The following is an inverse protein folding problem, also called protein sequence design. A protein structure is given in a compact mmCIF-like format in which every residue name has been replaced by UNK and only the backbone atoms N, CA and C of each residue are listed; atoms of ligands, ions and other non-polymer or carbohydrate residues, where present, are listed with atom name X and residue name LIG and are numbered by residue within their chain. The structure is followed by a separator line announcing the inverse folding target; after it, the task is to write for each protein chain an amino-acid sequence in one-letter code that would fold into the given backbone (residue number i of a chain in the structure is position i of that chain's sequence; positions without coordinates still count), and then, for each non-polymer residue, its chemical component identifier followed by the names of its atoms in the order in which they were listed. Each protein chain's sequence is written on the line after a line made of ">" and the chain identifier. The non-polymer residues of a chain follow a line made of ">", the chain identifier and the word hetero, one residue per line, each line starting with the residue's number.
data_IF_088624506467
#
_entry.id   IF_088624506467
#
_cell.length_a   1.000
_cell.length_b   1.000
_cell.length_c   1.000
_cell.angle_alpha   90.00
_cell.angle_beta   90.00
_cell.angle_gamma   90.00
#
_symmetry.space_group_name_H-M   'P 1'
#
loop_
_entity.id
_entity.type
_entity.pdbx_description
1 polymer ?
#
# COMPACT_ATOMS: atom_id res chain seq x y z
N UNK A 1 -17.37 -14.93 -8.24
CA UNK A 1 -16.20 -15.30 -7.19
C UNK A 1 -14.98 -15.20 -7.29
N UNK A 2 -14.44 -14.11 -7.08
CA UNK A 2 -12.93 -14.44 -7.63
C UNK A 2 -12.48 -14.51 -5.61
N UNK A 3 -11.95 -15.78 -5.92
CA UNK A 3 -10.82 -16.36 -4.15
C UNK A 3 -9.76 -15.68 -3.95
N UNK A 4 -9.44 -14.66 -3.48
CA UNK A 4 -8.37 -13.93 -3.50
C UNK A 4 -7.82 -15.00 -2.32
N UNK A 5 -6.65 -15.85 -2.79
CA UNK A 5 -5.29 -16.62 -1.98
C UNK A 5 -4.66 -15.34 -1.64
N UNK A 6 -4.72 -15.33 0.08
CA UNK A 6 -3.44 -14.74 0.14
C UNK A 6 -1.98 -15.10 0.54
N UNK A 7 -1.34 -15.72 -0.60
CA UNK A 7 -0.12 -16.85 0.10
C UNK A 7 0.56 -16.01 1.17
N UNK A 8 1.28 -16.84 1.89
CA UNK A 8 1.94 -16.48 2.89
C UNK A 8 3.19 -15.50 2.56
N UNK A 9 3.64 -14.54 3.06
CA UNK A 9 5.30 -14.52 2.80
C UNK A 9 6.07 -15.38 3.15
N UNK A 10 7.12 -15.19 2.13
CA UNK A 10 8.95 -15.71 2.33
C UNK A 10 9.32 -15.22 4.03
N UNK A 11 8.81 -15.75 4.88
CA UNK A 11 10.10 -16.00 6.42
C UNK A 11 11.47 -16.60 6.26
N UNK A 12 12.29 -16.56 7.10
CA UNK A 12 13.27 -17.03 7.26
C UNK A 12 13.98 -18.44 7.00
N UNK A 13 12.72 -19.35 8.10
CA UNK A 13 13.05 -20.41 7.52
C UNK A 13 12.48 -20.86 6.11
N UNK A 14 11.32 -20.44 5.43
CA UNK A 14 10.95 -20.90 4.38
C UNK A 14 12.33 -20.65 3.34
N UNK A 15 12.93 -19.50 3.22
CA UNK A 15 14.16 -19.02 2.76
C UNK A 15 15.68 -20.18 2.91
N UNK A 16 15.85 -20.24 3.97
CA UNK A 16 16.86 -21.68 4.44
C UNK A 16 16.22 -22.97 3.35
N UNK A 17 14.78 -23.00 3.36
CA UNK A 17 14.47 -24.06 2.45
C UNK A 17 14.99 -24.13 0.96
N UNK A 18 14.56 -23.22 0.70
CA UNK A 18 14.79 -22.74 -0.80
C UNK A 18 16.39 -22.73 -0.66
N UNK A 19 16.65 -22.05 0.30
CA UNK A 19 18.61 -22.20 -0.34
C UNK A 19 18.96 -23.48 -0.15
N UNK A 20 18.81 -24.59 0.35
CA UNK A 20 19.16 -25.69 0.11
C UNK A 20 18.65 -26.21 -0.89
N UNK A 21 17.68 -26.50 -1.00
CA UNK A 21 16.80 -27.14 -2.57
C UNK A 21 17.73 -26.35 -3.88
N UNK A 22 17.67 -25.18 -4.15
CA UNK A 22 18.64 -24.26 -5.44
C UNK A 22 19.90 -24.36 -5.18
N UNK A 23 20.60 -24.26 -4.17
CA UNK A 23 21.87 -24.10 -4.02
C UNK A 23 23.08 -25.26 -3.06
N UNK A 24 22.18 -25.61 -2.73
CA UNK A 24 22.39 -26.91 -1.65
C UNK A 24 23.36 -26.07 -0.57
N UNK A 25 22.72 -24.88 -0.08
CA UNK A 25 23.43 -24.30 0.71
C UNK A 25 22.92 -24.48 2.24
N UNK A 26 23.21 -24.86 3.35
CA UNK A 26 22.72 -24.78 4.52
C UNK A 26 23.39 -23.01 5.83
N UNK A 27 24.21 -22.81 5.10
CA UNK A 27 24.78 -21.54 5.59
C UNK A 27 25.24 -20.52 4.70
N UNK A 28 25.21 -19.46 4.98
CA UNK A 28 26.41 -18.40 4.05
C UNK A 28 26.52 -16.76 4.81
N UNK A 29 27.33 -16.15 4.45
CA UNK A 29 27.58 -15.10 5.23
C UNK A 29 26.73 -14.08 4.98
N UNK A 30 25.53 -14.07 3.69
CA UNK A 30 24.75 -13.24 3.45
C UNK A 30 23.21 -13.83 4.03
N UNK A 31 22.95 -15.30 5.04
CA UNK A 31 21.88 -15.29 5.67
C UNK A 31 21.28 -14.20 6.82
N UNK A 32 22.04 -13.53 7.63
CA UNK A 32 21.88 -12.98 8.73
C UNK A 32 21.21 -11.40 8.01
N UNK A 33 22.17 -11.04 6.95
CA UNK A 33 21.35 -9.54 6.00
C UNK A 33 20.02 -10.09 5.34
N UNK A 34 19.59 -11.78 4.65
CA UNK A 34 18.75 -11.63 3.84
C UNK A 34 18.08 -12.08 5.35
N UNK A 35 17.73 -12.34 6.49
CA UNK A 35 17.05 -12.61 7.62
C UNK A 35 16.03 -11.44 8.13
N UNK A 36 17.25 -10.30 7.90
CA UNK A 36 16.99 -8.83 7.90
C UNK A 36 15.75 -8.39 7.55
N UNK A 37 16.13 -8.24 6.32
CA UNK A 37 15.36 -8.04 4.89
C UNK A 37 14.09 -8.84 4.43
N UNK A 38 14.14 -9.91 5.20
CA UNK A 38 12.62 -10.54 5.10
C UNK A 38 11.90 -10.23 5.83
N UNK A 39 12.59 -10.14 7.04
CA UNK A 39 11.53 -9.14 8.41
C UNK A 39 11.11 -7.80 7.92
N UNK A 40 11.31 -7.02 6.98
CA UNK A 40 11.05 -5.88 6.67
C UNK A 40 10.44 -5.83 5.60
N UNK A 41 10.07 -6.84 4.86
CA UNK A 41 9.89 -6.81 3.42
C UNK A 41 8.54 -8.49 3.08
N UNK A 42 7.74 -7.68 2.49
CA UNK A 42 6.66 -8.86 2.00
C UNK A 42 7.05 -9.60 0.58
N UNK A 43 7.92 -10.25 0.85
CA UNK A 43 8.00 -11.01 -0.87
C UNK A 43 7.63 -12.40 -0.52
N UNK A 44 7.06 -13.13 -1.95
CA UNK A 44 6.38 -14.47 -1.92
C UNK A 44 7.95 -15.58 -2.17
N UNK A 45 7.41 -16.43 -1.36
CA UNK A 45 8.42 -18.05 -1.48
C UNK A 45 9.03 -18.36 -3.50
N UNK A 46 7.54 -17.52 -3.98
CA UNK A 46 7.95 -17.83 -5.65
C UNK A 46 8.92 -16.92 -5.92
N UNK A 47 8.94 -15.91 -5.44
CA UNK A 47 9.68 -14.26 -5.69
C UNK A 47 10.97 -14.66 -5.27
N UNK A 48 11.06 -15.25 -4.17
CA UNK A 48 12.41 -15.78 -3.06
C UNK A 48 13.14 -16.84 -4.29
N UNK A 49 12.27 -18.09 -4.07
CA UNK A 49 12.81 -18.85 -4.98
C UNK A 49 13.41 -18.39 -6.76
N UNK A 50 12.64 -17.92 -7.38
CA UNK A 50 13.16 -17.19 -8.49
C UNK A 50 14.44 -16.47 -8.50
N UNK A 51 14.77 -15.10 -7.51
CA UNK A 51 16.18 -15.14 -7.16
C UNK A 51 17.12 -15.81 -6.65
N UNK A 52 16.78 -16.91 -6.44
CA UNK A 52 17.49 -17.96 -5.88
C UNK A 52 18.10 -18.80 -6.75
N UNK A 53 17.31 -19.22 -8.53
CA UNK A 53 17.26 -19.96 -9.57
C UNK A 53 18.60 -19.97 -10.38
N UNK A 54 19.75 -20.26 -10.31
CA UNK A 54 20.81 -19.93 -11.08
C UNK A 54 20.65 -19.38 -12.99
N UNK A 55 20.78 -18.71 -12.73
CA UNK A 55 20.40 -18.54 -14.43
C UNK A 55 21.62 -19.26 -15.90
N UNK A 56 22.73 -19.06 -14.92
CA UNK A 56 23.47 -19.81 -15.74
C UNK A 56 24.53 -20.75 -15.54
N UNK A 57 25.24 -21.45 -15.75
CA UNK A 57 26.26 -22.76 -15.14
C UNK A 57 27.29 -21.72 -14.83
N UNK A 58 27.66 -21.10 -14.60
CA UNK A 58 28.41 -20.02 -14.40
C UNK A 58 28.39 -19.35 -12.43
N UNK A 59 27.07 -19.38 -12.52
CA UNK A 59 26.55 -18.63 -11.22
C UNK A 59 26.46 -19.09 -10.32
N UNK A 60 27.50 -19.29 -8.97
CA UNK A 60 27.53 -19.58 -7.70
C UNK A 60 26.66 -19.36 -6.81
N UNK A 61 26.37 -19.73 -5.86
CA UNK A 61 25.21 -19.61 -4.75
C UNK A 61 25.45 -18.09 -3.91
N UNK A 62 26.95 -17.23 -3.89
CA UNK A 62 26.89 -15.97 -3.28
C UNK A 62 26.03 -15.26 -4.38
N UNK A 63 26.49 -15.04 -5.82
CA UNK A 63 25.59 -14.60 -6.78
C UNK A 63 24.22 -14.47 -6.90
N UNK A 64 23.59 -15.92 -6.60
CA UNK A 64 21.91 -15.69 -6.48
C UNK A 64 21.66 -15.35 -5.10
N UNK A 65 22.70 -14.70 -4.00
CA UNK A 65 21.74 -14.71 -2.81
C UNK A 65 22.24 -13.30 -2.57
N UNK A 66 23.42 -12.27 -3.12
CA UNK A 66 23.82 -11.04 -3.60
C UNK A 66 22.35 -10.85 -4.38
N UNK A 67 22.14 -11.30 -5.34
CA UNK A 67 20.66 -11.24 -6.59
C UNK A 67 19.20 -11.11 -5.39
N UNK A 68 19.47 -11.97 -4.41
CA UNK A 68 18.23 -11.91 -3.63
C UNK A 68 17.99 -10.80 -2.21
N UNK A 69 19.38 -10.43 -2.19
CA UNK A 69 19.41 -8.91 -1.09
C UNK A 69 19.06 -7.60 -1.95
N UNK A 70 18.89 -7.49 -3.45
CA UNK A 70 19.15 -6.27 -4.41
C UNK A 70 17.47 -6.41 -4.72
N UNK A 71 17.24 -7.51 -4.55
CA UNK A 71 15.42 -7.71 -4.62
C UNK A 71 14.71 -7.14 -3.53
N UNK A 72 15.17 -7.51 -2.63
CA UNK A 72 14.86 -7.78 -1.30
C UNK A 72 14.60 -5.98 -0.66
N UNK A 73 15.94 -5.49 -1.17
CA UNK A 73 15.91 -4.04 -0.49
C UNK A 73 15.46 -2.64 -1.75
N UNK A 74 15.37 -3.51 -2.72
CA UNK A 74 14.19 -2.93 -4.23
C UNK A 74 13.09 -2.99 -3.18
N UNK A 75 12.34 -4.23 -2.92
CA UNK A 75 11.13 -4.41 -2.51
C UNK A 75 10.56 -3.38 -1.56
N UNK A 76 11.50 -3.38 -0.32
CA UNK A 76 11.21 -2.43 0.74
C UNK A 76 11.53 -0.54 0.12
N UNK A 77 12.62 -0.31 -0.55
CA UNK A 77 11.91 0.53 -0.97
C UNK A 77 10.70 1.14 -2.03
N UNK A 78 10.25 0.50 -2.63
CA UNK A 78 9.13 0.36 -3.61
C UNK A 78 7.91 0.81 -2.66
N UNK A 79 8.05 -0.79 -1.46
CA UNK A 79 6.59 -0.34 -0.08
C UNK A 79 6.69 1.02 0.30
N UNK A 80 7.59 1.86 0.60
CA UNK A 80 7.57 2.84 1.23
C UNK A 80 7.14 3.93 0.57
N UNK A 81 7.54 3.94 -0.81
CA UNK A 81 7.00 4.81 -2.04
C UNK A 81 5.49 4.70 -1.89
N UNK A 82 4.83 3.60 -1.93
CA UNK A 82 3.65 3.20 -2.36
C UNK A 82 2.69 3.70 -0.95
N UNK A 83 3.33 3.32 0.03
CA UNK A 83 2.60 4.06 1.44
C UNK A 83 2.68 5.59 1.82
N UNK A 84 3.97 6.20 1.13
CA UNK A 84 3.23 7.40 1.11
C UNK A 84 2.64 7.98 0.09
N UNK A 85 2.74 7.53 -1.22
CA UNK A 85 1.75 8.19 -2.20
C UNK A 85 0.56 7.96 -1.71
N UNK A 86 -0.20 6.89 -1.07
CA UNK A 86 -1.35 6.63 -0.68
C UNK A 86 -1.73 7.26 0.56
N UNK A 87 -1.07 7.91 1.57
CA UNK A 87 -1.41 9.02 2.68
C UNK A 87 -1.45 10.01 2.05
N UNK A 88 -0.71 10.53 0.86
CA UNK A 88 -0.68 11.97 -0.01
C UNK A 88 -2.26 11.88 -0.74
N UNK A 89 -2.69 10.71 -1.45
CA UNK A 89 -3.74 10.50 -1.56
C UNK A 89 -4.87 11.02 -1.30
N UNK A 90 -5.22 9.83 0.24
CA UNK A 90 -5.91 9.93 1.52
C UNK A 90 -6.06 11.53 1.91
N UNK A 91 -4.99 12.40 2.35
CA UNK A 91 -4.49 13.27 2.21
C UNK A 91 -5.66 14.45 1.43
N UNK A 92 -5.69 14.32 0.71
CA UNK A 92 -5.93 14.94 -0.61
C UNK A 92 -7.60 14.93 -1.00
N UNK A 93 -8.13 13.35 -0.32
CA UNK A 93 -9.16 13.19 -0.65
C UNK A 93 -10.01 13.54 0.56
N UNK A 94 -9.89 13.51 1.83
CA UNK A 94 -9.70 14.23 2.75
C UNK A 94 -10.62 15.75 2.92
N UNK A 95 -9.50 16.46 2.12
CA UNK A 95 -9.55 18.33 2.15
C UNK A 95 -10.72 18.45 1.04
N UNK A 96 -10.74 17.43 -0.20
CA UNK A 96 -11.63 17.54 -1.03
C UNK A 96 -13.27 17.23 -0.42
N UNK A 97 -13.53 16.30 0.37
CA UNK A 97 -14.33 15.68 1.00
C UNK A 97 -14.82 17.14 1.72
N UNK A 98 -14.08 17.51 2.86
CA UNK A 98 -14.00 18.64 3.63
C UNK A 98 -15.03 19.70 3.08
N UNK A 99 -14.13 20.16 1.85
CA UNK A 99 -14.41 21.33 1.24
C UNK A 99 -16.01 21.10 0.47
N UNK A 100 -16.12 20.06 -0.05
CA UNK A 100 -17.69 19.97 -0.39
C UNK A 100 -18.58 19.99 0.40
N UNK A 101 -18.14 19.23 2.00
CA UNK A 101 -19.31 19.64 3.16
C UNK A 101 -19.12 21.16 3.05
N UNK A 102 -18.37 21.69 3.36
CA UNK A 102 -18.31 23.56 4.03
C UNK A 102 -19.38 23.92 2.62
N UNK A 103 -19.31 24.29 1.54
CA UNK A 103 -19.71 24.10 0.10
C UNK A 103 -21.11 24.32 0.22
N UNK A 104 -21.81 22.80 0.61
CA UNK A 104 -22.97 22.24 0.72
C UNK A 104 -24.12 23.26 2.23
N UNK A 105 -23.05 22.91 2.90
CA UNK A 105 -23.34 23.65 4.47
C UNK A 105 -23.65 25.15 4.15
N UNK A 106 -23.14 25.48 3.43
CA UNK A 106 -23.23 27.04 2.95
C UNK A 106 -24.93 27.67 2.19
N UNK A 107 -24.92 26.85 1.34
CA UNK A 107 -25.54 26.54 0.46
C UNK A 107 -27.40 25.94 0.57
N UNK A 108 -27.61 25.49 1.70
CA UNK A 108 -28.49 24.63 2.67
C UNK A 108 -28.64 25.81 3.07
N UNK A 109 -27.87 26.93 4.40
CA UNK A 109 -27.99 27.65 4.27
C UNK A 109 -28.34 29.20 4.10
N UNK A 110 -28.33 29.45 2.93
CA UNK A 110 -28.81 30.10 1.86
C UNK A 110 -30.01 29.71 1.38
N UNK A 111 -30.62 28.59 1.42
CA UNK A 111 -31.60 28.22 0.75
C UNK A 111 -32.62 28.60 1.70
N UNK A 112 -32.59 28.21 3.10
CA UNK A 112 -33.02 28.54 4.10
C UNK A 112 -33.34 29.75 4.46
N UNK A 113 -32.22 30.79 4.27
CA UNK A 113 -32.74 32.19 4.15
C UNK A 113 -33.10 32.63 3.71
N UNK A 114 -33.11 32.45 2.25
CA UNK A 114 -34.42 32.81 1.04
C UNK A 114 -35.97 32.30 1.36
N UNK A 115 -36.04 30.69 1.62
CA UNK A 115 -37.12 30.91 2.23
C UNK A 115 -37.58 31.24 3.21
N UNK A 116 -37.45 31.47 4.03
CA UNK A 116 -37.72 32.34 5.30
C UNK A 116 -38.35 34.01 5.43
N UNK A 117 -37.01 33.98 3.92
CA UNK A 117 -37.91 35.65 3.57
C UNK A 117 -38.97 35.81 2.44
N UNK A 118 -39.29 34.36 1.77
CA UNK A 118 -39.94 34.45 1.18
C UNK A 118 -41.59 34.27 1.75
N UNK A 119 -41.87 33.20 2.92
CA UNK A 119 -42.71 33.02 3.98
C UNK A 119 -42.85 34.30 4.49
N UNK A 120 -42.36 35.26 5.03
CA UNK A 120 -42.63 37.14 5.58
C UNK A 120 -43.36 37.53 4.48
N UNK A 121 -42.93 37.47 3.48
CA UNK A 121 -43.05 38.58 2.26
C UNK A 121 -44.77 37.69 2.02
N UNK A 122 -45.19 36.50 2.01
CA UNK A 122 -46.13 35.94 1.75
C UNK A 122 -47.10 36.61 2.98
N UNK A 123 -46.86 36.65 4.20
CA UNK A 123 -47.69 36.99 5.82
C UNK A 123 -48.04 37.98 5.34
N UNK A 124 -46.74 39.24 5.15
CA UNK A 124 -46.85 40.56 5.15
C UNK A 124 -48.21 40.85 3.94
N UNK A 125 -47.87 40.33 2.86
CA UNK A 125 -49.50 40.60 1.90
C UNK A 125 -50.77 40.66 2.11
N UNK A 126 -50.83 39.53 3.41
CA UNK A 126 -52.15 38.85 3.67
C UNK A 126 -52.78 39.50 5.12
N UNK A 127 -51.81 40.77 5.45
CA UNK A 127 -52.51 41.79 6.44
C UNK A 127 -52.81 42.79 5.98
N UNK A 128 -52.83 43.67 5.19
CA UNK A 128 -53.27 44.69 4.70
C UNK A 128 -54.45 44.25 3.86
N UNK A 129 -55.83 44.11 4.67
CA UNK A 129 -56.78 44.10 4.18
C UNK A 129 -57.43 44.50 5.73
#
# INVERSE_FOLDING_TARGET
>A
MDKHIELSYCCFESFKVLANNYLVVASHDHFPEIRHLLGETNMTPADVAENLMPKSSKEDAGTCLERLIEALETAKVEAKLKAEEEEEKEKANKDKKKRKKMVLRKMVSLRVRVLRKMVMLVKVNHGNI
#
